data_IF_349162767219
#
_entry.id   IF_349162767219
#
_cell.length_a   1.000
_cell.length_b   1.000
_cell.length_c   1.000
_cell.angle_alpha   90.00
_cell.angle_beta   90.00
_cell.angle_gamma   90.00
#
_symmetry.space_group_name_H-M   'P 1'
#
loop_
_entity.id
_entity.type
_entity.pdbx_description
1 polymer ?
#
# COMPACT_ATOMS: atom_id res chain seq x y z
N UNK A 1 6.93 13.52 27.91
CA UNK A 1 5.92 11.86 27.66
C UNK A 1 5.46 12.38 26.19
N UNK A 2 4.82 13.50 26.18
CA UNK A 2 4.28 13.73 24.67
C UNK A 2 5.03 13.41 23.18
N UNK A 3 6.32 13.67 23.21
CA UNK A 3 7.46 13.85 22.57
C UNK A 3 7.73 12.37 22.34
N UNK A 4 7.85 11.62 22.87
CA UNK A 4 8.21 10.10 22.90
C UNK A 4 6.76 9.35 22.17
N UNK A 5 5.34 9.55 22.44
CA UNK A 5 4.05 9.15 21.98
C UNK A 5 4.28 9.48 20.89
N UNK A 6 4.95 10.61 19.92
CA UNK A 6 4.53 10.99 18.44
C UNK A 6 5.30 10.49 18.01
N UNK A 7 6.80 10.09 18.41
CA UNK A 7 8.33 9.67 17.74
C UNK A 7 7.76 8.18 17.55
N UNK A 8 6.99 7.64 18.53
CA UNK A 8 6.48 5.89 18.47
C UNK A 8 5.59 5.83 17.09
N UNK A 9 4.39 6.87 16.93
CA UNK A 9 3.70 6.79 16.33
C UNK A 9 4.00 7.28 14.87
N UNK A 10 5.02 8.16 14.85
CA UNK A 10 5.81 8.21 13.51
C UNK A 10 6.47 6.59 13.08
N UNK A 11 7.14 6.36 14.25
CA UNK A 11 7.54 4.87 13.66
C UNK A 11 6.86 3.96 13.08
N UNK A 12 5.38 4.24 13.75
CA UNK A 12 4.23 2.68 12.84
C UNK A 12 4.20 3.19 12.00
N UNK A 13 3.42 4.53 11.53
CA UNK A 13 3.00 5.47 10.46
C UNK A 13 4.64 5.10 9.63
N UNK A 14 5.80 4.79 9.33
CA UNK A 14 6.75 4.60 8.75
C UNK A 14 6.25 3.31 8.00
N UNK A 15 6.26 2.35 8.77
CA UNK A 15 6.26 1.10 8.42
C UNK A 15 5.42 0.28 7.75
N UNK A 16 4.17 1.28 8.08
CA UNK A 16 2.96 1.38 7.41
C UNK A 16 2.85 1.70 6.26
N UNK A 17 3.54 2.72 5.42
CA UNK A 17 3.58 3.50 4.47
C UNK A 17 4.98 2.37 3.37
N UNK A 18 5.37 1.64 4.39
CA UNK A 18 6.86 0.85 3.61
C UNK A 18 6.21 -0.44 3.13
N UNK A 19 5.12 -0.73 3.71
CA UNK A 19 4.38 -2.00 3.68
C UNK A 19 3.18 -1.65 2.32
N UNK A 20 2.63 -0.50 2.26
CA UNK A 20 2.04 0.24 1.03
C UNK A 20 2.79 0.31 0.03
N UNK A 21 4.01 0.89 0.17
CA UNK A 21 5.32 0.87 -1.35
C UNK A 21 5.40 -0.56 -1.70
N UNK A 22 5.56 -1.48 -0.71
CA UNK A 22 5.76 -3.07 -1.62
C UNK A 22 4.49 -3.36 -1.73
N UNK A 23 3.34 -3.51 -1.81
CA UNK A 23 1.74 -3.48 -2.13
C UNK A 23 1.86 -3.25 -3.40
N UNK A 24 2.44 -1.76 -3.48
CA UNK A 24 2.61 -1.50 -4.87
C UNK A 24 3.43 -1.66 -5.69
N UNK A 25 4.24 -2.06 -5.55
CA UNK A 25 5.02 -2.81 -6.25
C UNK A 25 4.86 -4.35 -7.44
N UNK A 26 3.61 -4.48 -6.50
CA UNK A 26 3.15 -6.06 -7.22
C UNK A 26 1.65 -5.60 -7.88
N UNK A 27 1.28 -4.51 -7.93
CA UNK A 27 0.32 -4.38 -8.49
C UNK A 27 0.45 -3.86 -9.71
N UNK A 28 -0.67 -4.15 -10.55
CA UNK A 28 -0.45 -4.09 -12.68
C UNK A 28 -0.88 -2.93 -12.22
N UNK A 29 0.41 -1.60 -13.04
CA UNK A 29 -0.36 -0.29 -13.21
C UNK A 29 -0.17 0.09 -14.78
N UNK A 30 -0.78 0.56 -15.27
CA UNK A 30 -1.23 1.12 -16.76
C UNK A 30 -0.85 1.81 -16.95
N UNK A 31 0.82 2.43 -17.01
CA UNK A 31 1.35 3.24 -17.97
C UNK A 31 0.87 4.23 -17.45
N UNK A 32 2.42 4.70 -16.47
CA UNK A 32 2.52 6.23 -15.81
C UNK A 32 3.31 5.75 -15.03
N UNK A 33 4.72 6.39 -13.97
CA UNK A 33 4.43 6.13 -12.84
C UNK A 33 4.06 6.67 -11.97
N UNK A 34 2.86 7.11 -11.80
CA UNK A 34 1.60 7.64 -10.81
C UNK A 34 1.52 6.85 -9.22
N UNK A 35 1.74 6.66 -8.99
CA UNK A 35 1.61 5.99 -7.28
C UNK A 35 0.04 6.21 -6.93
N UNK A 36 0.20 5.21 -6.56
CA UNK A 36 -1.28 4.94 -6.56
C UNK A 36 -2.01 5.79 -4.95
N UNK A 37 -3.01 6.17 -4.86
CA UNK A 37 -3.79 6.46 -3.30
C UNK A 37 -3.47 5.37 -2.16
N UNK A 38 -3.52 5.13 -1.05
CA UNK A 38 -3.48 4.27 0.03
C UNK A 38 -5.39 3.77 -0.56
N UNK A 39 -5.74 4.17 -0.92
CA UNK A 39 -7.42 3.67 -0.98
C UNK A 39 -7.41 3.10 -2.48
N UNK A 40 -6.91 3.80 -3.28
CA UNK A 40 -6.94 3.32 -4.60
C UNK A 40 -5.56 1.62 -4.35
N UNK A 41 -4.46 1.68 -4.15
CA UNK A 41 -3.64 1.05 -3.63
C UNK A 41 -4.65 -0.72 -3.58
N UNK A 42 -5.09 -0.16 -2.35
CA UNK A 42 -6.13 -1.32 -1.62
C UNK A 42 -7.03 -2.26 -2.29
N UNK A 43 -8.23 -1.16 -3.06
CA UNK A 43 -8.68 -1.32 -3.75
C UNK A 43 -8.39 -2.53 -5.26
N UNK A 44 -7.47 -2.02 -6.05
CA UNK A 44 -6.64 -2.51 -7.17
C UNK A 44 -5.94 -4.04 -6.60
N UNK A 45 -5.42 -3.81 -5.52
CA UNK A 45 -4.91 -5.27 -4.70
C UNK A 45 -6.19 -6.62 -4.60
N UNK A 46 -7.13 -5.77 -4.02
CA UNK A 46 -8.35 -6.76 -4.20
C UNK A 46 -9.17 -7.31 -5.43
N UNK A 47 -9.00 -6.25 -6.65
CA UNK A 47 -9.43 -6.53 -7.78
C UNK A 47 -8.26 -7.77 -8.28
N UNK A 48 -6.96 -7.17 -7.78
CA UNK A 48 -6.04 -8.28 -8.97
C UNK A 48 -5.80 -9.36 -8.20
N UNK A 49 -6.49 -10.03 -6.92
CA UNK A 49 -6.55 -11.14 -6.42
C UNK A 49 -7.54 -11.67 -6.90
N UNK A 50 -8.78 -10.92 -7.24
CA UNK A 50 -9.79 -11.81 -7.65
C UNK A 50 -9.77 -12.26 -9.05
N UNK A 51 -9.11 -11.27 -9.70
CA UNK A 51 -8.93 -11.77 -11.35
C UNK A 51 -8.28 -13.02 -11.35
N UNK A 52 -6.81 -12.91 -10.69
CA UNK A 52 -5.62 -13.91 -10.72
C UNK A 52 -6.56 -15.46 -10.00
N UNK A 53 -7.52 -15.02 -9.24
CA UNK A 53 -8.16 -16.40 -8.49
C UNK A 53 -9.10 -16.87 -9.64
N UNK A 54 -9.52 -16.20 -10.49
CA UNK A 54 -10.18 -16.58 -11.88
C UNK A 54 -9.44 -16.93 -13.19
N UNK A 55 -8.22 -17.42 -13.35
CA UNK A 55 -7.64 -18.12 -14.10
C UNK A 55 -6.74 -19.04 -13.70
N UNK A 56 -7.42 -19.40 -12.40
CA UNK A 56 -6.43 -20.26 -11.70
C UNK A 56 -6.98 -21.14 -11.19
#
# INVERSE_FOLDING_TARGET
>A
RRLAANARERKRMRSLNTAFDRLRQVIPNMGDDQIFSKYDTLRMAQTYINELKGIL
#
